data_IF_945494593873
#
_entry.id   IF_945494593873
#
_cell.length_a   1.000
_cell.length_b   1.000
_cell.length_c   1.000
_cell.angle_alpha   90.00
_cell.angle_beta   90.00
_cell.angle_gamma   90.00
#
_symmetry.space_group_name_H-M   'P 1'
#
loop_
_entity.id
_entity.type
_entity.pdbx_description
1 polymer ?
#
# COMPACT_ATOMS: atom_id res chain seq x y z
N UNK A 1 -0.26 36.25 -18.07
CA UNK A 1 -1.21 35.87 -16.54
C UNK A 1 -2.60 36.74 -16.61
N UNK A 2 -3.79 34.96 -16.15
CA UNK A 2 -3.57 33.96 -15.01
C UNK A 2 -4.02 32.73 -15.17
N UNK A 3 -2.72 31.66 -15.10
CA UNK A 3 -3.49 30.31 -15.17
C UNK A 3 -3.85 30.31 -14.27
N UNK A 4 -5.24 30.37 -13.84
CA UNK A 4 -5.69 30.36 -12.73
C UNK A 4 -5.59 28.83 -11.90
N UNK A 5 -5.02 28.82 -10.99
CA UNK A 5 -5.03 27.75 -10.08
C UNK A 5 -6.07 26.26 -10.38
N UNK A 6 -5.19 25.43 -10.73
CA UNK A 6 -5.62 24.50 -10.85
C UNK A 6 -5.29 23.45 -9.72
N UNK A 7 -5.31 24.66 -8.29
CA UNK A 7 -5.43 23.70 -7.02
C UNK A 7 -6.47 23.38 -6.72
N UNK A 8 -7.27 22.67 -7.44
CA UNK A 8 -7.96 21.19 -6.96
C UNK A 8 -6.99 20.31 -6.57
N UNK A 9 -6.27 20.22 -4.69
CA UNK A 9 -5.33 19.15 -4.21
C UNK A 9 -6.04 17.70 -4.90
N UNK A 10 -5.76 17.31 -5.41
CA UNK A 10 -6.26 15.93 -6.00
C UNK A 10 -5.98 14.83 -4.65
N UNK A 11 -7.04 15.15 -3.75
CA UNK A 11 -6.70 14.84 -2.03
C UNK A 11 -6.65 13.32 -2.43
N UNK A 12 -5.73 11.78 -2.51
CA UNK A 12 -5.54 10.70 -2.59
C UNK A 12 -5.19 10.14 -1.74
N UNK A 13 -5.81 9.76 -0.69
CA UNK A 13 -5.40 8.83 0.74
C UNK A 13 -3.97 7.83 0.25
N UNK A 14 -4.13 7.23 -1.31
CA UNK A 14 -3.36 6.29 -1.10
C UNK A 14 -1.66 6.58 -1.98
N UNK A 15 -2.20 8.39 -1.84
CA UNK A 15 -0.89 9.27 -2.49
C UNK A 15 -0.08 9.32 -0.75
N UNK A 16 -0.68 10.23 -0.40
CA UNK A 16 -0.42 10.41 0.90
C UNK A 16 0.25 8.88 1.76
N UNK A 17 -0.35 8.04 1.59
CA UNK A 17 -0.02 6.62 2.13
C UNK A 17 1.39 6.37 1.52
N UNK A 18 1.72 6.08 0.49
CA UNK A 18 2.56 5.95 0.11
C UNK A 18 4.09 6.99 0.08
N UNK A 19 3.57 8.61 0.29
CA UNK A 19 4.62 9.14 0.82
C UNK A 19 4.91 9.01 2.25
N UNK A 20 4.47 8.73 3.52
CA UNK A 20 4.57 8.91 4.31
C UNK A 20 5.25 7.08 4.36
N UNK A 21 4.76 6.25 3.64
CA UNK A 21 5.30 4.78 4.02
C UNK A 21 7.14 4.77 3.57
N UNK A 22 7.30 5.63 2.20
CA UNK A 22 8.40 5.26 1.50
C UNK A 22 9.34 5.96 2.52
N UNK A 23 8.96 7.33 3.56
CA UNK A 23 9.97 8.21 3.98
C UNK A 23 9.88 7.27 5.40
N UNK A 24 9.29 6.67 6.00
CA UNK A 24 9.44 5.85 6.92
C UNK A 24 10.17 4.47 6.81
N UNK A 25 10.52 3.74 5.55
CA UNK A 25 11.17 3.41 5.51
C UNK A 25 13.51 3.20 6.10
N UNK A 26 13.52 2.39 6.84
CA UNK A 26 15.20 2.07 7.06
C UNK A 26 15.79 2.21 5.72
N UNK A 27 17.15 2.19 5.60
CA UNK A 27 17.52 2.04 4.09
C UNK A 27 18.15 0.42 3.92
N UNK A 28 17.70 -0.50 4.84
CA UNK A 28 17.85 -2.19 4.27
C UNK A 28 16.27 -2.02 3.36
N UNK A 29 15.38 -1.17 4.11
CA UNK A 29 13.76 -1.91 3.39
C UNK A 29 13.43 -1.02 2.50
N UNK A 30 14.07 0.27 1.87
CA UNK A 30 14.24 0.56 0.91
C UNK A 30 14.79 -0.12 -0.15
N UNK A 31 16.37 -0.80 0.06
CA UNK A 31 16.80 -1.57 -0.68
C UNK A 31 15.74 -2.38 -1.15
N UNK A 32 15.37 -3.54 -0.41
CA UNK A 32 14.33 -4.83 -0.47
C UNK A 32 13.06 -4.17 -1.13
N UNK A 33 12.48 -3.05 -0.70
CA UNK A 33 11.24 -2.17 -1.61
C UNK A 33 12.06 -2.13 -3.36
N UNK A 34 12.64 -1.38 -3.61
CA UNK A 34 13.53 -0.96 -5.06
C UNK A 34 13.66 -2.82 -5.34
N UNK A 35 13.96 -3.67 -4.94
CA UNK A 35 14.39 -5.25 -5.65
C UNK A 35 13.15 -5.64 -5.81
N UNK A 36 12.26 -5.65 -5.12
CA UNK A 36 10.79 -6.27 -5.06
C UNK A 36 9.93 -6.02 -5.99
N UNK A 37 9.85 -4.53 -6.06
CA UNK A 37 9.34 -3.77 -7.59
C UNK A 37 9.84 -3.75 -8.45
N UNK A 38 10.97 -3.69 -8.52
CA UNK A 38 11.93 -4.38 -10.12
C UNK A 38 11.47 -5.67 -10.40
N UNK A 39 11.36 -6.99 -9.21
CA UNK A 39 11.36 -7.91 -9.97
C UNK A 39 9.64 -8.10 -10.46
N UNK A 40 9.17 -7.20 -10.30
CA UNK A 40 8.11 -7.53 -10.76
C UNK A 40 7.42 -6.90 -11.91
N UNK A 41 8.43 -6.79 -13.06
CA UNK A 41 8.52 -6.42 -14.24
C UNK A 41 8.57 -7.86 -14.96
N UNK A 42 8.34 -9.03 -14.62
CA UNK A 42 8.28 -10.23 -15.64
C UNK A 42 6.68 -10.50 -15.42
N UNK A 43 6.04 -10.47 -17.08
CA UNK A 43 5.54 -11.86 -17.56
C UNK A 43 4.14 -10.94 -18.74
N UNK A 44 3.90 -9.96 -18.38
CA UNK A 44 2.70 -9.53 -19.15
C UNK A 44 2.75 -8.31 -19.73
N UNK A 45 3.49 -7.28 -18.98
CA UNK A 45 3.36 -6.20 -19.41
C UNK A 45 4.79 -5.10 -19.73
N UNK A 46 4.59 -5.18 -21.27
CA UNK A 46 5.79 -4.37 -21.82
C UNK A 46 5.73 -2.59 -21.71
N UNK A 47 6.65 -2.53 -21.11
CA UNK A 47 7.16 -0.14 -21.38
C UNK A 47 6.53 -0.04 -20.18
N UNK A 48 7.78 0.56 -19.18
CA UNK A 48 7.59 1.25 -17.93
C UNK A 48 7.42 0.61 -16.89
N UNK A 49 8.39 0.93 -15.73
CA UNK A 49 8.05 0.27 -14.56
C UNK A 49 7.92 1.25 -13.63
N UNK A 50 6.79 1.57 -13.79
CA UNK A 50 6.15 2.66 -13.54
C UNK A 50 5.68 2.77 -12.10
N UNK A 51 5.57 1.88 -11.02
CA UNK A 51 5.80 1.21 -9.92
C UNK A 51 6.79 1.73 -9.29
N UNK A 52 8.12 1.84 -9.93
CA UNK A 52 9.45 1.89 -9.31
C UNK A 52 9.83 3.41 -9.74
N UNK A 53 9.65 3.74 -10.65
CA UNK A 53 9.42 4.99 -11.40
C UNK A 53 9.16 5.92 -10.14
N UNK A 54 7.27 5.73 -9.86
CA UNK A 54 6.94 6.56 -8.86
C UNK A 54 7.15 6.03 -7.29
N UNK A 55 7.92 5.07 -7.19
CA UNK A 55 9.28 4.79 -5.67
C UNK A 55 10.17 6.10 -6.00
N UNK A 56 10.90 5.82 -6.53
CA UNK A 56 11.91 6.52 -7.18
C UNK A 56 11.57 8.34 -6.91
N UNK A 57 10.64 8.46 -7.72
CA UNK A 57 10.20 10.13 -7.74
C UNK A 57 10.24 10.27 -6.45
N UNK A 58 9.33 9.97 -5.42
CA UNK A 58 8.61 10.11 -4.18
C UNK A 58 9.80 10.58 -3.11
N UNK A 59 10.85 8.82 -3.26
CA UNK A 59 11.61 8.66 -2.65
C UNK A 59 13.04 10.33 -3.13
N UNK A 60 13.06 10.52 -3.90
CA UNK A 60 14.07 11.49 -4.63
C UNK A 60 13.26 12.83 -3.81
N UNK A 61 12.16 13.41 -4.17
CA UNK A 61 11.28 14.25 -4.19
C UNK A 61 10.02 14.09 -3.24
N UNK A 62 10.04 13.90 -2.14
CA UNK A 62 9.12 14.35 -0.88
C UNK A 62 7.87 15.03 -0.81
N UNK A 63 8.33 15.86 -1.45
CA UNK A 63 7.11 17.37 -1.67
C UNK A 63 6.59 17.04 -3.39
N UNK A 64 6.67 16.39 -3.69
CA UNK A 64 6.22 16.27 -5.07
C UNK A 64 4.80 16.52 -4.98
N UNK A 65 3.87 17.67 -5.77
CA UNK A 65 2.53 17.35 -5.87
C UNK A 65 1.92 15.62 -6.27
N UNK A 66 0.80 15.34 -6.41
CA UNK A 66 0.22 14.39 -7.47
C UNK A 66 -0.13 14.57 -8.40
N UNK A 67 -0.67 15.80 -9.20
CA UNK A 67 -0.44 15.92 -10.40
C UNK A 67 0.17 16.06 -10.96
N UNK A 68 1.51 16.84 -10.59
CA UNK A 68 3.00 16.72 -11.34
C UNK A 68 3.43 15.37 -11.28
N UNK A 69 3.23 14.13 -9.76
CA UNK A 69 4.16 12.92 -10.68
C UNK A 69 3.11 12.15 -11.23
N UNK A 70 1.75 12.28 -11.93
CA UNK A 70 0.62 12.09 -12.68
C UNK A 70 1.36 11.74 -13.64
N UNK A 71 1.58 13.50 -14.15
CA UNK A 71 2.11 14.13 -15.55
C UNK A 71 3.72 13.38 -15.80
N UNK A 72 4.28 13.17 -14.68
CA UNK A 72 5.61 12.79 -15.04
C UNK A 72 5.76 11.16 -15.30
N UNK A 73 4.97 10.40 -14.54
CA UNK A 73 4.66 9.09 -14.56
C UNK A 73 3.83 8.44 -15.35
N UNK A 74 2.51 9.15 -15.60
CA UNK A 74 1.55 8.35 -16.32
C UNK A 74 0.86 9.64 -17.03
N UNK A 75 1.27 10.36 -18.03
CA UNK A 75 0.88 11.62 -18.07
C UNK A 75 -0.82 11.39 -19.17
N UNK A 76 -0.47 10.34 -19.75
CA UNK A 76 -1.96 9.85 -21.01
C UNK A 76 -2.93 9.03 -20.25
N UNK A 77 -2.26 8.42 -19.01
CA UNK A 77 -3.39 7.49 -18.01
C UNK A 77 -4.39 8.79 -17.53
N UNK A 78 -5.92 7.89 -17.39
CA UNK A 78 -6.97 8.34 -16.43
C UNK A 78 -6.70 8.88 -14.92
N UNK A 79 -7.23 9.74 -14.34
CA UNK A 79 -6.75 10.01 -13.07
C UNK A 79 -7.30 8.54 -11.71
N UNK A 80 -8.65 8.11 -12.59
CA UNK A 80 -8.59 6.54 -11.59
C UNK A 80 -8.32 5.69 -12.34
N UNK A 81 -7.04 4.98 -13.43
CA UNK A 81 -6.21 4.08 -13.49
C UNK A 81 -5.09 4.93 -12.73
N UNK A 82 -4.70 5.82 -12.45
CA UNK A 82 -3.50 6.37 -12.12
C UNK A 82 -3.48 6.40 -9.89
N UNK A 83 -4.89 6.00 -9.76
CA UNK A 83 -5.01 5.82 -8.35
C UNK A 83 -4.89 4.50 -8.12
N UNK A 84 -5.52 3.87 -9.38
CA UNK A 84 -5.44 1.67 -9.58
C UNK A 84 -3.60 1.85 -9.49
N UNK A 85 -2.62 2.46 -9.84
CA UNK A 85 -1.43 2.85 -9.75
C UNK A 85 -0.76 2.90 -8.09
N UNK A 86 -1.18 4.00 -7.69
CA UNK A 86 -1.17 4.28 -6.28
C UNK A 86 -1.04 3.30 -5.37
N UNK A 87 -2.24 2.74 -5.04
CA UNK A 87 -2.80 1.81 -4.43
C UNK A 87 -1.98 0.46 -4.79
N UNK A 88 -1.62 -0.20 -5.76
CA UNK A 88 -1.46 -0.75 -6.26
C UNK A 88 0.59 -1.13 -5.80
N UNK A 89 0.96 0.06 -5.71
CA UNK A 89 2.20 0.94 -5.32
C UNK A 89 2.52 0.34 -4.02
N UNK A 90 1.58 0.90 -3.19
CA UNK A 90 1.78 1.16 -1.96
C UNK A 90 1.11 -0.38 -1.29
N UNK A 91 0.37 -1.57 -2.17
CA UNK A 91 0.35 -3.28 -1.61
C UNK A 91 1.58 -3.15 -1.72
N UNK A 92 2.36 -3.31 -3.21
CA UNK A 92 3.58 -3.49 -3.44
C UNK A 92 4.92 -3.45 -2.59
N UNK A 93 4.83 -2.41 -1.80
CA UNK A 93 5.97 -1.47 -1.00
C UNK A 93 5.34 -2.43 0.78
N UNK A 94 3.94 -2.47 0.90
CA UNK A 94 3.93 -2.78 1.94
C UNK A 94 4.48 -4.68 1.83
N UNK A 95 4.22 -5.29 1.19
CA UNK A 95 4.22 -6.74 0.82
C UNK A 95 5.84 -7.13 0.83
N UNK A 96 6.83 -5.88 0.37
CA UNK A 96 7.90 -6.05 0.46
C UNK A 96 8.90 -6.01 2.07
N UNK A 97 8.10 -5.63 2.88
CA UNK A 97 8.73 -5.44 4.36
C UNK A 97 8.07 -6.85 4.92
N UNK A 98 7.69 -7.80 4.46
CA UNK A 98 7.30 -9.37 4.60
C UNK A 98 7.86 -10.72 3.40
N UNK A 99 8.19 -11.40 4.07
CA UNK A 99 8.72 -12.79 3.00
C UNK A 99 6.58 -13.17 2.78
N UNK A 100 6.44 -13.27 1.35
CA UNK A 100 5.22 -13.72 1.02
C UNK A 100 4.93 -14.82 0.48
N UNK A 101 4.21 -15.84 0.52
CA UNK A 101 3.61 -16.49 -0.25
C UNK A 101 2.58 -16.06 -1.50
N UNK A 102 2.75 -15.99 -2.41
CA UNK A 102 1.36 -15.74 -3.23
C UNK A 102 0.00 -16.29 -3.04
N UNK A 103 -0.64 -16.35 -2.65
CA UNK A 103 -2.29 -17.17 -2.68
C UNK A 103 -2.83 -17.29 -3.91
N UNK A 104 -2.88 -16.21 -4.73
CA UNK A 104 -3.60 -15.88 -5.78
C UNK A 104 -3.05 -16.45 -7.02
N UNK A 105 -2.01 -17.79 -6.72
CA UNK A 105 -1.73 -18.62 -7.84
C UNK A 105 -2.77 -19.78 -8.16
N UNK A 106 -3.14 -19.94 -9.45
CA UNK A 106 -3.81 -20.90 -9.95
C UNK A 106 -3.71 -22.26 -9.07
N UNK A 107 -5.43 -22.91 -8.55
CA UNK A 107 -5.16 -24.12 -8.35
C UNK A 107 -5.35 -24.42 -6.99
N UNK A 108 -4.46 -23.73 -5.62
CA UNK A 108 -4.32 -24.77 -4.29
C UNK A 108 -5.05 -24.43 -2.97
N UNK A 109 -6.39 -23.23 -2.66
CA UNK A 109 -6.37 -22.85 -1.45
C UNK A 109 -8.11 -22.77 -1.80
N UNK A 110 -8.65 -23.37 -1.13
CA UNK A 110 -10.17 -22.48 -0.45
C UNK A 110 -10.07 -21.04 -0.28
N UNK A 111 -11.55 -20.99 -0.68
CA UNK A 111 -11.97 -19.29 -0.54
C UNK A 111 -11.52 -19.06 1.16
N UNK A 112 -12.00 -19.65 2.17
CA UNK A 112 -11.93 -19.14 3.45
C UNK A 112 -10.71 -19.67 3.76
N UNK A 113 -9.73 -20.29 3.18
CA UNK A 113 -8.25 -20.43 3.74
C UNK A 113 -7.62 -19.18 3.05
N UNK A 114 -7.48 -18.76 1.80
CA UNK A 114 -7.67 -17.22 1.37
C UNK A 114 -7.56 -16.34 2.54
N UNK A 115 -9.02 -15.80 2.53
CA UNK A 115 -8.85 -14.83 3.45
C UNK A 115 -8.60 -14.83 4.74
N UNK A 116 -8.61 -16.40 5.40
CA UNK A 116 -7.88 -15.80 7.16
C UNK A 116 -6.76 -15.79 6.79
N UNK A 117 -5.36 -16.11 5.80
CA UNK A 117 -4.48 -16.40 5.82
C UNK A 117 -4.06 -14.81 5.14
N UNK A 118 -5.38 -13.74 4.22
CA UNK A 118 -5.10 -12.37 4.27
C UNK A 118 -4.96 -12.05 5.48
N UNK A 119 -5.95 -12.11 6.10
CA UNK A 119 -6.42 -11.38 7.25
C UNK A 119 -4.74 -11.73 8.10
N UNK A 120 -4.23 -12.64 8.22
CA UNK A 120 -3.52 -12.59 9.37
C UNK A 120 -1.84 -11.41 8.54
N UNK A 121 -1.62 -11.79 7.45
CA UNK A 121 -0.98 -10.69 6.35
C UNK A 121 -1.34 -9.50 6.40
N UNK A 122 -2.16 -8.99 6.71
CA UNK A 122 -3.02 -7.64 7.35
C UNK A 122 -2.76 -7.29 7.88
N UNK A 123 -2.47 -7.81 10.01
CA UNK A 123 -2.56 -7.65 11.00
C UNK A 123 -1.17 -7.35 11.20
N UNK A 124 -0.18 -8.56 10.36
CA UNK A 124 1.61 -8.13 10.75
C UNK A 124 1.58 -6.74 9.73
N UNK A 125 1.65 -6.85 8.98
CA UNK A 125 1.72 -5.52 7.87
C UNK A 125 0.41 -4.49 8.81
N UNK A 126 0.05 -4.51 9.53
CA UNK A 126 -0.50 -3.16 10.58
C UNK A 126 -0.01 -3.16 11.99
N UNK A 127 0.59 -3.97 12.67
CA UNK A 127 1.77 -3.96 13.23
C UNK A 127 3.42 -3.46 12.73
N UNK A 128 3.67 -3.82 11.64
CA UNK A 128 4.65 -3.00 11.17
C UNK A 128 4.68 -1.32 10.77
N UNK A 129 3.13 -0.70 10.55
CA UNK A 129 3.05 0.44 10.27
C UNK A 129 2.94 1.13 11.26
N UNK A 130 2.47 0.27 12.21
CA UNK A 130 2.30 0.93 13.74
C UNK A 130 3.66 1.28 14.67
N UNK A 131 4.40 0.00 14.69
CA UNK A 131 5.77 0.22 14.93
C UNK A 131 6.90 1.57 14.23
N UNK A 132 6.19 1.74 12.89
CA UNK A 132 6.90 2.88 12.55
C UNK A 132 6.47 4.08 12.31
N UNK A 133 5.17 4.48 13.38
CA UNK A 133 4.27 5.46 14.05
C UNK A 133 3.37 5.79 12.84
N UNK A 134 3.07 4.83 11.72
CA UNK A 134 1.92 4.85 10.72
C UNK A 134 0.76 4.81 11.19
N UNK A 135 0.40 5.40 12.58
CA UNK A 135 -0.97 5.21 12.88
C UNK A 135 -2.01 5.24 12.41
N UNK A 136 -2.87 6.50 11.23
CA UNK A 136 -4.10 6.26 10.18
C UNK A 136 -3.68 5.20 9.57
N UNK A 137 -2.46 4.47 8.65
CA UNK A 137 -2.20 3.17 7.86
C UNK A 137 -2.84 2.24 8.66
N UNK A 138 -2.36 1.99 10.03
CA UNK A 138 -2.29 1.03 10.56
C UNK A 138 -4.15 0.70 11.31
N UNK A 139 -4.69 1.64 12.06
CA UNK A 139 -5.80 1.91 12.19
C UNK A 139 -6.91 1.80 11.05
N UNK A 140 -6.45 2.36 9.87
CA UNK A 140 -7.24 2.11 8.98
C UNK A 140 -7.35 0.49 8.14
N UNK A 141 -6.04 -0.36 8.29
CA UNK A 141 -6.11 -1.91 8.09
C UNK A 141 -6.81 -2.17 8.85
N UNK A 142 -6.60 -2.10 10.27
CA UNK A 142 -7.44 -2.93 11.47
C UNK A 142 -8.86 -3.08 11.09
N UNK A 143 -9.25 -1.47 11.09
CA UNK A 143 -10.65 -1.83 10.71
C UNK A 143 -11.04 -2.33 9.58
N UNK A 144 -10.24 -2.51 8.53
CA UNK A 144 -10.98 -3.76 7.08
C UNK A 144 -10.55 -5.04 7.53
N UNK A 145 -9.39 -5.38 8.83
CA UNK A 145 -9.63 -6.46 8.87
C UNK A 145 -10.67 -7.02 9.98
N UNK A 146 -11.50 -6.19 10.82
CA UNK A 146 -12.11 -6.36 11.71
C UNK A 146 -13.76 -6.26 10.54
N UNK A 147 -13.88 -5.67 9.68
CA UNK A 147 -14.96 -5.75 8.89
C UNK A 147 -15.21 -7.33 7.79
N UNK A 148 -14.08 -8.07 7.74
CA UNK A 148 -13.77 -9.02 7.00
C UNK A 148 -13.62 -10.08 7.96
N UNK A 149 -13.02 -10.32 8.67
CA UNK A 149 -12.82 -10.78 9.95
C UNK A 149 -14.50 -11.65 10.57
N UNK A 150 -15.29 -10.35 10.84
CA UNK A 150 -16.52 -10.81 10.72
C UNK A 150 -17.63 -11.32 9.45
N UNK A 151 -17.32 -11.11 8.75
CA UNK A 151 -17.72 -11.33 7.25
C UNK A 151 -17.67 -12.76 7.31
N UNK A 152 -16.45 -13.26 7.77
CA UNK A 152 -16.24 -14.69 7.73
C UNK A 152 -15.78 -15.78 8.60
N UNK A 153 -16.55 -14.81 10.00
CA UNK A 153 -16.86 -15.18 11.46
C UNK A 153 -15.43 -15.76 12.07
N UNK A 154 -14.29 -15.09 11.54
CA UNK A 154 -12.94 -15.50 12.30
C UNK A 154 -13.07 -14.46 13.38
N UNK A 155 -13.97 -15.14 14.43
CA UNK A 155 -13.75 -14.57 16.28
C UNK A 155 -12.79 -14.26 16.54
N UNK A 156 -11.55 -15.10 16.62
CA UNK A 156 -10.25 -14.63 17.27
C UNK A 156 -9.85 -13.74 16.53
N UNK A 157 -9.14 -13.06 15.23
CA UNK A 157 -8.43 -12.28 14.18
C UNK A 157 -9.59 -11.14 15.19
N UNK A 158 -10.89 -11.10 15.38
CA UNK A 158 -12.03 -9.98 15.70
C UNK A 158 -11.04 -9.35 17.06
N UNK A 159 -11.28 -10.40 17.84
CA UNK A 159 -10.35 -9.87 19.47
C UNK A 159 -9.09 -9.57 19.18
N UNK A 160 -8.16 -9.91 18.66
CA UNK A 160 -7.01 -9.36 18.22
C UNK A 160 -6.97 -8.01 17.87
N UNK A 161 -7.12 -7.95 16.36
CA UNK A 161 -7.76 -6.50 16.46
C UNK A 161 -8.26 -5.79 16.60
N UNK A 162 -9.19 -5.82 17.76
CA UNK A 162 -9.88 -5.30 18.61
C UNK A 162 -8.98 -4.43 20.00
N UNK A 163 -8.03 -5.46 20.18
CA UNK A 163 -7.26 -5.03 21.73
C UNK A 163 -6.31 -4.46 21.08
N UNK A 164 -5.67 -4.38 19.72
CA UNK A 164 -4.47 -3.56 19.66
C UNK A 164 -5.42 -2.24 19.09
N UNK A 165 -6.49 -2.04 18.45
CA UNK A 165 -6.91 -0.72 18.43
C UNK A 165 -6.99 -0.18 19.63
N UNK A 166 -7.87 -0.47 20.93
CA UNK A 166 -8.07 -0.62 22.12
C UNK A 166 -6.90 0.25 22.68
N UNK A 167 -5.52 -0.80 22.47
CA UNK A 167 -4.32 -0.28 23.19
C UNK A 167 -3.83 1.09 22.34
N UNK A 168 -3.96 1.38 21.38
CA UNK A 168 -3.97 2.30 20.35
C UNK A 168 -4.40 3.86 20.78
N UNK A 169 -5.46 3.38 21.45
CA UNK A 169 -6.88 4.82 22.01
C UNK A 169 -6.24 5.10 23.59
N UNK A 170 -5.68 4.01 23.96
CA UNK A 170 -5.53 4.39 25.07
C UNK A 170 -3.77 5.24 25.83
#
# INVERSE_FOLDING_TARGET
MENKKLNNKLNNKYFDELVELINSLTKSENVTAKKHLQAYRSNHTSRKDKMFQLFRTIETNSEIDIAELKLLISPNVSIKSYYKLLKRTVFRVRESLMIEVNLKRKSNYGTIFKVRYQIKKDIIVAQILLNKGLLNQALGLYTNIIRIAIEYEFFDEVIEALLIKLNIAS
#
